data_IF_670556180159
#
_entry.id   IF_670556180159
#
_cell.length_a   1.000
_cell.length_b   1.000
_cell.length_c   1.000
_cell.angle_alpha   90.00
_cell.angle_beta   90.00
_cell.angle_gamma   90.00
#
_symmetry.space_group_name_H-M   'P 1'
#
loop_
_entity.id
_entity.type
_entity.pdbx_description
1 polymer ?
#
# COMPACT_ATOMS: atom_id res chain seq x y z
N UNK A 1 6.90 7.48 17.71
CA UNK A 1 5.95 7.43 16.43
C UNK A 1 5.83 6.12 15.34
N UNK A 2 4.82 5.20 15.21
CA UNK A 2 4.44 3.99 14.97
C UNK A 2 4.32 4.02 12.98
N UNK A 3 4.32 3.30 12.75
CA UNK A 3 4.43 3.31 11.15
C UNK A 3 3.22 2.19 10.65
N UNK A 4 2.23 2.77 10.05
CA UNK A 4 0.93 1.59 9.50
C UNK A 4 1.09 1.60 7.78
N UNK A 5 1.16 0.12 7.18
CA UNK A 5 1.57 -0.25 6.28
C UNK A 5 -0.03 0.80 5.30
N UNK A 6 -0.15 1.17 4.23
CA UNK A 6 -1.81 1.88 3.71
C UNK A 6 -1.78 0.63 2.73
N UNK A 7 -3.00 0.11 3.42
CA UNK A 7 -3.23 -1.07 2.77
C UNK A 7 -2.83 -1.90 2.82
N UNK A 8 -1.95 -2.29 3.86
CA UNK A 8 -0.69 -3.78 3.62
C UNK A 8 0.58 -2.75 3.19
N UNK A 9 1.21 -4.25 2.69
CA UNK A 9 2.49 -3.70 1.70
C UNK A 9 2.31 -2.98 0.43
N UNK A 10 2.78 -2.51 0.01
CA UNK A 10 2.73 -2.04 -1.81
C UNK A 10 3.25 -2.93 -2.57
N UNK A 11 4.03 -3.62 -1.87
CA UNK A 11 4.81 -5.16 -2.83
C UNK A 11 4.04 -5.50 -3.29
N UNK A 12 2.74 -5.87 -1.94
CA UNK A 12 1.53 -7.00 -2.78
C UNK A 12 0.16 -6.57 -3.02
N UNK A 13 -0.52 -6.93 -3.42
CA UNK A 13 -2.34 -6.89 -4.25
C UNK A 13 -2.33 -5.69 -2.62
N UNK A 14 -2.79 -4.46 -3.00
CA UNK A 14 -3.69 -4.27 -1.63
C UNK A 14 -4.44 -4.39 -1.06
N UNK A 15 -5.00 -4.75 0.09
CA UNK A 15 -6.10 -5.33 1.17
C UNK A 15 -6.14 -6.41 0.71
N UNK A 16 -4.97 -7.44 0.98
CA UNK A 16 -4.78 -8.94 0.77
C UNK A 16 -3.85 -9.55 2.33
N UNK A 17 -4.08 -10.74 2.42
CA UNK A 17 -3.64 -11.23 3.65
C UNK A 17 -2.45 -11.39 3.40
N UNK A 18 -1.88 -11.78 1.91
CA UNK A 18 -0.14 -11.81 1.51
C UNK A 18 0.48 -10.08 1.92
N UNK A 19 -0.05 -9.17 1.84
CA UNK A 19 0.40 -7.93 1.46
C UNK A 19 0.48 -7.28 3.21
N UNK A 20 -0.71 -7.96 4.09
CA UNK A 20 -0.57 -7.61 5.69
C UNK A 20 0.26 -8.08 6.11
N UNK A 21 0.65 -9.73 5.72
CA UNK A 21 1.65 -10.04 6.09
C UNK A 21 3.37 -9.60 5.87
N UNK A 22 3.41 -9.24 4.31
CA UNK A 22 4.39 -8.66 4.35
C UNK A 22 4.79 -7.51 5.13
N UNK A 23 3.94 -6.67 5.16
CA UNK A 23 3.65 -5.46 5.76
C UNK A 23 4.58 -6.06 7.30
N UNK A 24 4.06 -6.71 8.28
CA UNK A 24 4.40 -7.18 9.28
C UNK A 24 5.96 -7.95 9.36
N UNK A 25 6.14 -8.58 8.13
CA UNK A 25 7.69 -8.91 8.21
C UNK A 25 8.33 -8.09 7.80
N UNK A 26 8.47 -7.17 7.49
CA UNK A 26 9.04 -5.73 7.21
C UNK A 26 9.41 -4.86 8.25
N UNK A 27 8.43 -5.07 9.34
CA UNK A 27 8.42 -4.48 10.73
C UNK A 27 7.27 -3.52 10.70
N UNK A 28 6.61 -3.19 9.87
CA UNK A 28 5.54 -2.50 10.43
C UNK A 28 4.86 -2.55 11.68
N UNK A 29 4.45 -1.33 12.17
CA UNK A 29 3.50 -1.40 13.47
C UNK A 29 2.33 -2.16 13.48
N UNK A 30 2.15 -1.50 12.54
CA UNK A 30 0.55 -1.80 12.09
C UNK A 30 0.38 -1.56 10.53
N UNK A 31 -1.22 -1.86 10.15
CA UNK A 31 -1.87 -1.94 8.99
C UNK A 31 -2.94 -0.81 8.70
N UNK A 32 -3.46 0.26 7.56
CA UNK A 32 -4.50 0.87 7.32
C UNK A 32 -5.17 -0.46 6.21
N UNK A 33 -6.65 -0.58 6.30
CA UNK A 33 -7.12 -1.33 5.48
C UNK A 33 -8.78 -0.91 5.40
N UNK A 34 -9.04 -1.13 3.91
CA UNK A 34 -10.49 -0.42 3.98
C UNK A 34 -11.79 -1.89 4.52
N UNK A 35 -12.71 -1.13 4.22
CA UNK A 35 -14.16 -2.35 4.56
C UNK A 35 -15.06 -1.74 3.63
N UNK A 36 -15.57 -2.86 3.25
CA UNK A 36 -16.60 -3.20 2.23
C UNK A 36 -17.82 -4.46 2.98
N UNK A 37 -19.01 -4.53 2.77
CA UNK A 37 -20.04 -5.14 2.70
C UNK A 37 -21.11 -5.56 2.02
N UNK A 38 -20.72 -6.95 1.92
CA UNK A 38 -21.47 -7.73 0.79
C UNK A 38 -23.14 -7.78 0.99
N UNK A 39 -23.92 -8.12 0.33
CA UNK A 39 -25.75 -8.00 0.15
C UNK A 39 -25.93 -8.54 1.32
N UNK A 40 -25.66 -10.13 1.64
CA UNK A 40 -25.25 -10.76 2.94
C UNK A 40 -25.00 -10.43 4.37
N UNK A 41 -24.55 -9.32 4.50
CA UNK A 41 -24.17 -8.54 6.01
C UNK A 41 -22.59 -8.97 5.96
N UNK A 42 -21.76 -9.78 5.23
CA UNK A 42 -20.64 -10.04 5.09
C UNK A 42 -19.78 -9.37 5.32
N UNK A 43 -18.23 -8.79 5.72
CA UNK A 43 -17.66 -7.65 6.19
C UNK A 43 -15.95 -8.08 5.33
N UNK A 44 -15.87 -7.28 4.45
CA UNK A 44 -14.55 -7.97 3.40
C UNK A 44 -13.41 -6.66 3.59
N UNK A 45 -12.65 -7.17 2.92
CA UNK A 45 -11.54 -6.21 2.88
C UNK A 45 -10.90 -5.50 1.50
N UNK A 46 -11.39 -4.46 1.13
CA UNK A 46 -11.49 -3.67 -0.17
C UNK A 46 -11.56 -2.29 -0.11
N UNK A 47 -10.65 -1.97 -1.13
CA UNK A 47 -10.82 -0.18 -1.05
C UNK A 47 -12.28 0.22 -1.85
N UNK A 48 -12.30 -0.39 -3.00
CA UNK A 48 -13.29 0.37 -3.86
C UNK A 48 -14.63 -0.83 -3.41
N UNK A 49 -16.20 -0.70 -3.68
CA UNK A 49 -16.89 -1.51 -4.15
C UNK A 49 -17.06 -2.19 -5.44
N UNK A 50 -16.69 -2.30 -6.17
CA UNK A 50 -16.80 -2.52 -7.08
C UNK A 50 -14.89 -3.20 -7.74
N UNK A 51 -15.06 -4.48 -8.11
CA UNK A 51 -13.40 -5.20 -8.07
C UNK A 51 -13.05 -4.93 -9.44
N UNK A 52 -13.36 -4.17 -10.57
CA UNK A 52 -12.87 -3.79 -11.44
C UNK A 52 -11.64 -3.51 -11.95
N UNK A 53 -11.18 -3.03 -10.96
CA UNK A 53 -9.45 -1.97 -11.15
C UNK A 53 -8.77 -3.66 -10.59
N UNK A 54 -8.83 -3.93 -9.19
CA UNK A 54 -7.99 -5.05 -9.08
C UNK A 54 -7.97 -6.38 -9.70
N UNK A 55 -9.47 -6.54 -10.41
CA UNK A 55 -9.68 -8.25 -10.84
C UNK A 55 -10.08 -7.74 -12.07
N UNK A 56 -10.21 -6.35 -12.72
CA UNK A 56 -11.08 -6.54 -14.31
C UNK A 56 -12.28 -6.95 -14.70
N UNK A 57 -12.93 -7.97 -13.35
CA UNK A 57 -14.39 -7.91 -13.49
C UNK A 57 -14.94 -6.80 -12.66
N UNK A 58 -16.13 -6.41 -13.58
CA UNK A 58 -17.25 -5.23 -13.19
C UNK A 58 -18.44 -6.41 -12.08
N UNK A 59 -17.80 -6.22 -10.91
CA UNK A 59 -18.34 -6.71 -9.91
C UNK A 59 -18.53 -6.10 -9.09
N UNK A 60 -19.96 -5.63 -7.86
CA UNK A 60 -20.52 -4.69 -7.49
C UNK A 60 -20.44 -5.93 -6.07
N UNK A 61 -19.52 -5.65 -4.88
CA UNK A 61 -19.47 -6.41 -3.66
C UNK A 61 -20.68 -5.87 -2.85
N UNK A 62 -21.04 -5.12 -2.92
CA UNK A 62 -22.34 -4.54 -1.95
C UNK A 62 -23.93 -5.38 -2.42
N UNK A 63 -23.85 -5.04 -4.05
CA UNK A 63 -24.77 -6.17 -4.51
C UNK A 63 -24.97 -7.39 -4.99
N UNK A 64 -23.98 -8.16 -4.23
CA UNK A 64 -23.73 -9.79 -4.00
C UNK A 64 -23.38 -10.33 -3.13
N UNK A 65 -23.90 -11.58 -3.25
CA UNK A 65 -23.17 -12.12 -1.69
C UNK A 65 -21.83 -12.54 -1.55
N UNK A 66 -21.50 -12.87 -0.37
CA UNK A 66 -19.98 -13.58 0.21
C UNK A 66 -19.91 -14.77 -1.20
N UNK A 67 -20.52 -15.77 -0.75
CA UNK A 67 -20.28 -16.85 -1.99
C UNK A 67 -20.52 -16.74 -2.92
N UNK A 68 -20.88 -15.47 -3.94
CA UNK A 68 -20.78 -14.96 -4.86
C UNK A 68 -19.08 -14.22 -5.19
N UNK A 69 -18.87 -14.05 -4.47
CA UNK A 69 -17.36 -13.04 -4.41
C UNK A 69 -16.18 -14.02 -4.45
N UNK A 70 -16.30 -15.24 -3.70
CA UNK A 70 -15.37 -16.30 -3.54
C UNK A 70 -14.82 -16.99 -5.07
N UNK A 71 -15.43 -16.16 -6.27
CA UNK A 71 -14.92 -16.94 -7.63
C UNK A 71 -14.02 -15.67 -8.23
N UNK A 72 -14.40 -14.59 -7.41
CA UNK A 72 -12.95 -13.41 -7.47
C UNK A 72 -11.69 -13.36 -7.08
N UNK A 73 -10.85 -12.97 -7.37
CA UNK A 73 -9.19 -13.15 -7.12
C UNK A 73 -8.45 -11.83 -7.46
N UNK A 74 -7.47 -11.32 -6.43
CA UNK A 74 -6.94 -10.65 -6.72
C UNK A 74 -5.35 -11.19 -6.64
N UNK A 75 -4.86 -10.83 -7.77
CA UNK A 75 -3.49 -11.87 -8.41
C UNK A 75 -3.25 -12.94 -7.51
N UNK A 76 -4.55 -13.74 -7.94
CA UNK A 76 -4.60 -15.45 -7.18
C UNK A 76 -5.00 -15.65 -5.72
N UNK A 77 -5.30 -13.90 -4.70
CA UNK A 77 -6.06 -14.28 -3.69
C UNK A 77 -7.16 -13.75 -3.82
N UNK A 78 -8.05 -15.15 -2.29
CA UNK A 78 -9.51 -14.47 -2.16
C UNK A 78 -9.37 -13.09 -1.64
N UNK A 79 -10.37 -12.61 -1.76
CA UNK A 79 -10.70 -11.27 -1.33
C UNK A 79 -10.64 -11.67 0.29
N UNK A 80 -10.13 -11.06 1.65
CA UNK A 80 -10.12 -11.12 2.74
C UNK A 80 -11.14 -11.08 3.45
N UNK A 81 -12.08 -12.08 4.66
CA UNK A 81 -12.87 -11.16 5.53
C UNK A 81 -11.79 -10.30 6.37
N UNK A 82 -12.68 -9.42 6.92
CA UNK A 82 -12.36 -8.45 7.93
C UNK A 82 -11.79 -9.44 9.39
N UNK A 83 -12.46 -10.28 9.55
CA UNK A 83 -12.46 -11.05 10.67
C UNK A 83 -10.82 -11.80 10.65
N UNK A 84 -10.51 -12.28 9.61
CA UNK A 84 -9.54 -13.34 8.99
C UNK A 84 -8.10 -12.15 9.39
N UNK A 85 -8.15 -11.09 8.98
CA UNK A 85 -7.03 -9.67 8.97
C UNK A 85 -6.57 -9.31 10.91
N UNK A 86 -7.75 -9.22 10.83
CA UNK A 86 -8.18 -8.88 12.74
C UNK A 86 -7.34 -10.10 13.40
N UNK A 87 -7.47 -11.33 13.07
CA UNK A 87 -6.94 -12.79 13.52
C UNK A 87 -5.38 -12.28 13.38
N UNK A 88 -5.01 -12.49 12.07
CA UNK A 88 -3.57 -12.20 12.16
C UNK A 88 -3.05 -11.09 12.81
N UNK A 89 -3.81 -9.75 12.74
CA UNK A 89 -2.97 -8.80 13.05
C UNK A 89 -2.84 -8.86 14.57
N UNK A 90 -3.36 -9.74 15.02
CA UNK A 90 -3.66 -9.75 16.40
C UNK A 90 -3.16 -10.62 17.19
N UNK A 91 -2.61 -11.63 16.36
CA UNK A 91 -1.64 -13.08 16.51
C UNK A 91 -0.15 -12.10 16.57
N UNK A 92 0.12 -11.50 15.84
CA UNK A 92 1.38 -10.93 15.14
C UNK A 92 1.35 -9.97 16.22
N UNK A 93 0.48 -9.23 17.41
CA UNK A 93 0.13 -7.71 18.37
C UNK A 93 0.46 -6.84 17.22
N UNK A 94 -0.29 -6.64 16.18
CA UNK A 94 -0.16 -5.06 15.18
C UNK A 94 -1.44 -3.94 15.45
N UNK A 95 -1.08 -2.87 15.30
CA UNK A 95 -2.33 -1.88 15.25
C UNK A 95 -2.96 -2.51 13.89
N UNK A 96 -4.33 -2.16 13.99
CA UNK A 96 -5.18 -2.01 12.69
C UNK A 96 -5.53 -0.76 12.66
N UNK A 97 -5.54 -0.15 11.56
CA UNK A 97 -6.12 0.96 11.19
C UNK A 97 -7.66 0.65 10.40
N UNK A 98 -9.16 0.57 10.68
CA UNK A 98 -9.98 -0.07 9.92
C UNK A 98 -10.82 1.00 9.33
N UNK A 99 -10.62 1.46 8.02
CA UNK A 99 -11.36 2.34 7.39
C UNK A 99 -12.69 1.79 6.87
N UNK A 100 -14.12 2.69 7.58
CA UNK A 100 -15.11 2.27 6.98
C UNK A 100 -15.37 3.51 5.92
N UNK A 101 -15.60 2.56 4.40
CA UNK A 101 -16.09 3.01 3.52
C UNK A 101 -17.53 3.97 3.63
N UNK A 102 -18.55 3.17 4.09
CA UNK A 102 -19.92 3.59 4.16
C UNK A 102 -20.46 3.30 5.03
N UNK A 103 -21.36 4.54 6.09
CA UNK A 103 -21.91 4.42 7.34
C UNK A 103 -23.15 3.63 7.19
N UNK A 104 -23.25 2.68 6.30
CA UNK A 104 -24.46 1.58 5.97
C UNK A 104 -24.32 0.33 6.86
N UNK A 105 -22.41 0.69 7.05
CA UNK A 105 -21.93 -0.84 7.33
C UNK A 105 -21.34 -0.55 8.58
N UNK A 106 -21.36 0.35 9.53
CA UNK A 106 -20.96 0.94 10.51
C UNK A 106 -21.02 -0.30 11.49
N UNK A 107 -22.51 -0.79 11.84
CA UNK A 107 -22.89 -1.95 12.57
C UNK A 107 -22.11 -3.50 12.19
N UNK A 108 -22.00 -3.42 11.37
CA UNK A 108 -21.18 -4.81 10.93
C UNK A 108 -19.86 -5.02 11.89
N UNK A 109 -19.04 -4.01 10.77
CA UNK A 109 -17.47 -3.23 11.30
C UNK A 109 -17.39 -3.14 12.96
N UNK A 110 -18.29 -2.20 13.13
CA UNK A 110 -18.18 -1.88 14.93
C UNK A 110 -17.99 -2.80 15.83
N UNK A 111 -19.12 -3.84 15.58
CA UNK A 111 -19.24 -5.48 16.16
C UNK A 111 -18.52 -6.56 15.87
N UNK A 112 -17.65 -6.62 14.91
CA UNK A 112 -16.43 -7.52 14.35
C UNK A 112 -14.96 -6.84 15.38
N UNK A 113 -15.19 -5.58 15.06
CA UNK A 113 -13.92 -4.90 15.75
C UNK A 113 -14.00 -4.88 17.56
N UNK A 114 -14.91 -4.68 17.94
CA UNK A 114 -15.50 -5.13 19.69
C UNK A 114 -14.77 -6.54 20.16
N UNK A 115 -15.83 -7.05 19.49
CA UNK A 115 -15.78 -8.98 19.54
C UNK A 115 -14.49 -9.34 19.52
N UNK A 116 -13.51 -8.67 18.98
CA UNK A 116 -11.93 -9.05 18.97
C UNK A 116 -10.95 -8.66 20.01
N UNK A 117 -12.13 -7.43 20.77
CA UNK A 117 -11.37 -6.38 22.82
C UNK A 117 -9.87 -6.69 22.40
N UNK A 118 -9.35 -5.95 21.40
CA UNK A 118 -7.58 -5.67 21.05
C UNK A 118 -7.69 -4.41 21.41
N UNK A 119 -6.75 -3.97 21.91
CA UNK A 119 -6.43 -2.12 22.46
C UNK A 119 -6.05 -1.99 20.94
N UNK A 120 -5.40 -2.44 19.91
CA UNK A 120 -4.70 -1.86 18.94
C UNK A 120 -5.91 -2.09 17.49
N UNK A 121 -6.87 -2.36 17.80
CA UNK A 121 -7.61 -1.65 16.58
C UNK A 121 -8.64 -1.15 16.68
N UNK A 122 -9.17 -0.14 15.93
CA UNK A 122 -9.67 1.06 15.96
C UNK A 122 -10.30 1.10 14.49
N UNK A 123 -11.52 2.08 14.55
CA UNK A 123 -12.17 2.32 13.18
C UNK A 123 -12.08 4.03 12.73
N UNK A 124 -11.81 4.10 11.60
CA UNK A 124 -11.33 5.47 10.71
C UNK A 124 -12.47 5.69 9.49
N UNK A 125 -13.10 6.99 9.46
CA UNK A 125 -13.98 7.19 8.12
C UNK A 125 -13.91 8.44 7.95
N UNK A 126 -14.06 8.88 6.83
CA UNK A 126 -14.44 10.32 6.38
C UNK A 126 -16.22 10.62 7.30
N UNK A 127 -17.02 9.72 7.65
CA UNK A 127 -18.08 9.81 7.98
C UNK A 127 -18.20 9.98 9.65
N UNK A 128 -17.70 11.38 9.81
CA UNK A 128 -17.56 11.24 11.45
C UNK A 128 -18.62 11.10 12.32
N UNK A 129 -20.28 12.07 11.66
CA UNK A 129 -21.13 12.00 12.51
C UNK A 129 -21.77 10.30 12.70
N UNK A 130 -21.15 8.71 12.30
CA UNK A 130 -21.67 7.87 12.66
C UNK A 130 -20.47 7.43 13.36
N UNK A 131 -19.21 7.53 13.65
CA UNK A 131 -18.09 7.23 14.80
C UNK A 131 -18.31 8.14 15.85
N UNK A 132 -18.51 9.33 15.58
CA UNK A 132 -19.47 10.47 17.11
C UNK A 132 -20.74 9.31 18.02
N UNK A 133 -22.00 9.07 17.10
CA UNK A 133 -22.80 8.62 17.75
C UNK A 133 -22.08 6.93 18.26
N UNK A 134 -20.95 6.42 17.43
CA UNK A 134 -20.30 4.84 17.77
C UNK A 134 -20.37 4.64 19.16
N UNK A 135 -18.99 5.74 19.50
CA UNK A 135 -18.63 6.11 20.72
C UNK A 135 -19.58 5.23 21.65
N UNK A 136 -20.79 6.17 21.76
CA UNK A 136 -22.06 5.43 22.71
C UNK A 136 -22.57 4.36 22.66
N UNK A 137 -22.46 3.68 21.36
CA UNK A 137 -22.86 2.32 21.28
C UNK A 137 -22.03 1.52 21.52
N UNK A 138 -20.73 1.59 21.23
CA UNK A 138 -19.39 0.89 21.46
C UNK A 138 -18.25 1.42 22.19
N UNK A 139 -18.26 1.86 23.63
CA UNK A 139 -17.48 2.58 24.12
C UNK A 139 -16.24 2.29 23.98
N UNK A 140 -16.03 1.04 24.11
CA UNK A 140 -14.57 0.22 23.90
C UNK A 140 -13.32 -0.12 22.41
N UNK A 141 -14.85 0.17 21.85
CA UNK A 141 -13.81 0.50 20.38
C UNK A 141 -13.26 2.22 20.30
N UNK A 142 -12.08 2.17 20.06
CA UNK A 142 -11.56 3.65 19.40
C UNK A 142 -11.67 3.53 18.20
N UNK A 143 -12.09 5.19 18.03
CA UNK A 143 -12.86 5.94 16.79
C UNK A 143 -11.81 6.75 16.23
N UNK A 144 -11.81 7.25 15.01
CA UNK A 144 -10.82 8.12 14.29
C UNK A 144 -11.25 8.99 13.14
N UNK A 145 -11.38 10.37 13.32
CA UNK A 145 -11.39 11.10 11.84
C UNK A 145 -10.72 11.40 10.90
N UNK A 146 -11.37 10.59 10.22
CA UNK A 146 -10.29 11.15 8.41
C UNK A 146 -10.83 12.68 8.19
N UNK A 147 -9.70 12.76 7.63
CA UNK A 147 -10.58 14.34 7.08
C UNK A 147 -9.10 14.53 6.21
N UNK A 148 -9.42 15.40 4.47
CA UNK A 148 -8.44 16.12 3.55
C UNK A 148 -9.18 17.66 3.82
N UNK A 149 -9.09 18.21 4.91
CA UNK A 149 -9.67 19.40 5.25
C UNK A 149 -9.07 20.27 6.32
N UNK A 150 -8.80 21.75 6.30
CA UNK A 150 -8.27 22.42 7.32
C UNK A 150 -9.75 22.67 8.67
N UNK A 151 -9.55 21.99 9.75
CA UNK A 151 -10.43 22.07 10.72
C UNK A 151 -10.56 23.27 11.19
N UNK A 152 -12.11 24.02 11.64
CA UNK A 152 -11.86 25.40 12.02
C UNK A 152 -11.72 25.47 13.94
N UNK A 153 -11.51 24.62 14.30
CA UNK A 153 -11.20 23.88 15.47
C UNK A 153 -10.41 22.41 15.85
N UNK A 154 -9.18 22.07 15.94
CA UNK A 154 -8.49 20.83 16.00
C UNK A 154 -9.38 20.39 17.54
N UNK A 155 -8.88 21.16 18.41
CA UNK A 155 -9.60 20.56 19.61
C UNK A 155 -10.96 20.10 19.83
N UNK A 156 -11.91 20.93 19.33
CA UNK A 156 -13.62 20.44 19.10
C UNK A 156 -13.01 18.83 18.93
N UNK A 157 -12.55 18.48 17.05
CA UNK A 157 -12.31 17.14 17.19
C UNK A 157 -11.52 16.48 18.08
N UNK A 158 -10.43 16.89 18.54
CA UNK A 158 -9.65 16.36 19.77
C UNK A 158 -10.54 15.63 20.84
N UNK A 159 -11.54 16.58 21.12
CA UNK A 159 -13.00 16.43 21.91
C UNK A 159 -13.57 15.15 21.73
N UNK A 160 -13.61 15.18 20.52
CA UNK A 160 -15.23 14.35 20.05
C UNK A 160 -14.62 13.16 19.74
N UNK A 161 -13.25 12.53 19.72
CA UNK A 161 -12.78 11.55 18.94
C UNK A 161 -11.55 11.30 19.83
N UNK A 162 -11.05 9.90 19.39
CA UNK A 162 -9.88 9.37 20.20
C UNK A 162 -8.61 9.04 19.21
N UNK A 163 -8.90 9.53 17.93
CA UNK A 163 -7.87 9.53 16.78
C UNK A 163 -7.67 10.73 15.81
N UNK A 164 -7.09 11.46 15.60
CA UNK A 164 -7.36 12.55 14.46
C UNK A 164 -6.21 11.87 13.09
N UNK A 165 -7.05 11.96 12.48
CA UNK A 165 -6.56 11.20 10.98
C UNK A 165 -6.94 12.66 9.58
N UNK A 166 -6.05 12.95 9.46
CA UNK A 166 -5.47 14.63 8.43
C UNK A 166 -5.23 13.91 7.57
N UNK A 167 -5.29 14.60 6.62
CA UNK A 167 -4.10 14.52 5.25
C UNK A 167 -3.32 15.19 5.57
N UNK A 168 -2.09 14.78 4.98
CA UNK A 168 -0.62 15.14 4.92
C UNK A 168 -0.71 16.57 5.34
N UNK A 169 -1.53 16.97 4.45
CA UNK A 169 -0.79 19.01 3.78
C UNK A 169 -1.70 19.63 4.94
N UNK A 170 -2.37 19.26 5.70
CA UNK A 170 -3.34 19.62 6.65
C UNK A 170 -2.49 19.57 7.82
N UNK A 171 -1.40 18.81 7.99
CA UNK A 171 -0.59 19.07 9.42
C UNK A 171 0.27 20.09 9.77
N UNK A 172 -0.52 21.22 10.96
CA UNK A 172 0.35 22.22 10.99
C UNK A 172 1.08 21.86 12.12
N UNK A 173 1.74 23.04 12.81
CA UNK A 173 2.37 23.39 13.86
C UNK A 173 1.49 23.00 14.97
N UNK A 174 0.09 23.34 14.85
CA UNK A 174 -1.06 23.71 15.46
C UNK A 174 -1.19 22.04 16.56
N UNK A 175 -1.08 21.01 15.31
CA UNK A 175 -1.41 19.67 16.27
C UNK A 175 -0.30 18.91 17.10
N UNK A 176 0.60 19.91 17.49
CA UNK A 176 1.60 19.93 18.28
C UNK A 176 0.97 18.99 19.71
N UNK A 177 0.10 19.50 19.96
CA UNK A 177 -0.46 19.64 21.31
C UNK A 177 -1.46 18.40 21.26
N UNK A 178 -1.98 17.63 19.83
CA UNK A 178 -2.94 17.14 19.80
C UNK A 178 -1.92 15.67 18.97
N UNK A 179 -0.76 15.62 19.00
CA UNK A 179 0.07 15.03 18.50
C UNK A 179 0.24 13.43 18.90
N UNK A 180 -0.28 12.76 19.91
CA UNK A 180 -0.04 12.08 20.70
C UNK A 180 -1.23 11.38 20.24
N UNK A 181 -2.61 11.34 19.68
CA UNK A 181 -3.56 11.09 18.98
C UNK A 181 -3.32 11.13 17.25
N UNK A 182 -2.92 11.76 16.53
CA UNK A 182 -2.58 12.11 15.41
C UNK A 182 -1.87 11.02 14.61
N UNK A 183 -2.76 10.87 13.11
CA UNK A 183 -2.17 9.62 12.44
C UNK A 183 -2.32 9.85 10.91
N UNK A 184 -1.41 10.97 10.34
CA UNK A 184 -1.74 11.74 9.15
C UNK A 184 -1.74 10.58 8.06
N UNK A 185 -2.09 11.00 6.91
CA UNK A 185 -2.28 10.01 5.82
C UNK A 185 -2.16 10.65 4.23
N UNK A 186 -1.19 10.15 3.14
CA UNK A 186 -0.24 9.08 2.64
C UNK A 186 1.05 9.91 3.07
N UNK A 187 2.10 9.50 4.04
CA UNK A 187 3.40 9.81 3.82
C UNK A 187 4.27 9.19 3.35
N UNK A 188 4.11 9.72 2.18
CA UNK A 188 5.57 8.95 1.62
C UNK A 188 6.79 9.56 0.82
N UNK A 189 6.79 11.29 1.53
CA UNK A 189 8.00 11.80 1.12
C UNK A 189 8.81 12.11 2.07
N UNK A 190 10.30 12.06 2.43
CA UNK A 190 11.51 12.12 3.43
C UNK A 190 11.26 13.30 3.99
N UNK A 191 11.03 14.49 3.38
CA UNK A 191 10.82 15.53 3.97
C UNK A 191 10.02 16.10 5.10
N UNK A 192 7.97 15.00 4.80
CA UNK A 192 7.33 15.44 5.65
C UNK A 192 7.47 14.26 6.47
N UNK A 193 8.46 13.26 6.59
CA UNK A 193 8.81 11.89 7.48
C UNK A 193 9.06 13.06 8.76
N UNK A 194 10.17 14.14 8.48
CA UNK A 194 11.53 14.22 9.02
C UNK A 194 10.39 15.51 10.32
N UNK A 195 9.42 16.57 9.36
CA UNK A 195 8.53 17.21 10.26
C UNK A 195 7.51 16.68 10.91
N UNK A 196 7.07 15.13 10.82
CA UNK A 196 6.05 14.51 11.49
C UNK A 196 6.72 13.88 12.48
N UNK A 197 7.84 13.66 12.05
CA UNK A 197 8.84 12.87 13.37
C UNK A 197 9.09 13.90 14.41
N UNK A 198 9.45 15.07 14.17
CA UNK A 198 9.97 16.70 14.82
C UNK A 198 8.17 17.20 15.33
N UNK A 199 7.30 16.99 15.02
CA UNK A 199 5.55 17.11 15.58
C UNK A 199 5.68 15.82 16.74
N UNK A 200 6.32 15.36 16.37
CA UNK A 200 5.68 13.56 17.59
C UNK A 200 4.75 13.28 17.38
N UNK A 201 3.98 12.72 16.09
CA UNK A 201 2.52 12.32 15.54
C UNK A 201 2.70 10.90 15.94
N UNK A 202 1.47 10.55 16.24
CA UNK A 202 1.79 8.60 17.42
C UNK A 202 1.75 8.42 16.65
N UNK A 203 1.67 7.80 15.28
CA UNK A 203 1.71 7.12 14.33
C UNK A 203 1.58 8.26 12.31
N UNK A 204 1.70 7.45 11.41
CA UNK A 204 1.69 7.51 9.79
C UNK A 204 0.97 6.87 9.30
N UNK A 205 0.44 6.67 8.01
CA UNK A 205 0.26 5.64 7.17
C UNK A 205 0.61 6.04 6.03
N UNK A 206 1.50 4.88 5.19
CA UNK A 206 2.54 5.26 4.32
C UNK A 206 2.51 3.95 3.13
N UNK A 207 2.71 4.35 1.72
CA UNK A 207 2.64 3.06 0.79
C UNK A 207 4.31 2.38 1.39
N UNK A 208 5.20 3.01 1.99
CA UNK A 208 6.30 2.75 1.94
C UNK A 208 7.25 2.41 3.42
N UNK A 209 6.47 2.10 4.21
CA UNK A 209 6.46 1.40 5.46
C UNK A 209 7.68 0.86 5.91
N UNK A 210 8.54 0.08 5.33
CA UNK A 210 9.97 -0.06 4.96
C UNK A 210 11.27 0.75 5.19
N UNK A 211 10.82 1.80 3.92
CA UNK A 211 11.96 3.17 4.02
C UNK A 211 11.30 3.95 5.15
N UNK A 212 10.59 4.14 5.61
CA UNK A 212 10.15 5.35 6.55
C UNK A 212 10.68 4.27 8.26
N UNK A 213 10.74 3.04 8.52
CA UNK A 213 11.12 2.55 9.24
C UNK A 213 13.58 2.43 9.19
N UNK A 214 13.67 2.04 7.75
CA UNK A 214 15.16 2.34 7.85
C UNK A 214 15.26 3.95 7.76
N UNK A 215 15.30 4.63 7.35
CA UNK A 215 14.87 6.54 7.87
C UNK A 215 14.89 6.33 9.60
N UNK A 216 13.90 5.99 10.34
CA UNK A 216 14.29 6.30 11.63
C UNK A 216 15.28 5.24 12.36
N UNK A 217 15.77 4.09 11.95
CA UNK A 217 16.71 3.41 12.33
C UNK A 217 18.26 4.23 11.99
N UNK A 218 18.53 5.16 11.37
CA UNK A 218 19.50 5.73 11.05
C UNK A 218 20.21 5.00 10.12
N UNK A 219 19.69 4.44 8.72
CA UNK A 219 19.98 3.42 7.81
C UNK A 219 20.10 4.48 6.71
N UNK A 220 21.24 5.18 6.25
CA UNK A 220 21.46 5.72 5.06
C UNK A 220 21.03 4.81 4.31
N UNK A 221 20.48 5.59 2.88
CA UNK A 221 20.13 4.77 1.71
C UNK A 221 21.21 4.07 0.70
N UNK A 222 21.49 2.60 1.61
CA UNK A 222 22.68 2.29 1.09
C UNK A 222 22.20 0.97 0.61
N UNK A 223 22.54 0.66 -0.86
CA UNK A 223 22.68 -0.69 -1.65
C UNK A 223 22.76 -1.95 -0.85
N UNK A 224 21.08 -2.06 -0.97
CA UNK A 224 20.79 -3.56 -0.20
C UNK A 224 20.24 -4.51 -1.47
N UNK A 225 21.49 -5.81 -1.43
CA UNK A 225 20.86 -6.83 -2.35
C UNK A 225 19.43 -7.25 -1.98
N UNK A 226 18.43 -7.73 -2.31
CA UNK A 226 17.58 -7.92 -2.12
C UNK A 226 16.12 -7.09 -1.81
N UNK A 227 16.05 -5.86 -2.15
CA UNK A 227 15.38 -4.43 -2.23
C UNK A 227 14.34 -4.72 -2.67
N UNK A 228 13.14 -4.93 -1.54
CA UNK A 228 11.63 -5.18 -1.31
C UNK A 228 10.73 -4.73 -2.75
N UNK A 229 11.79 -3.69 -3.81
CA UNK A 229 10.96 -2.91 -4.77
C UNK A 229 11.03 -3.77 -6.03
N UNK A 230 12.28 -5.14 -5.89
CA UNK A 230 12.24 -6.38 -6.78
C UNK A 230 10.75 -6.62 -7.02
N UNK A 231 9.77 -7.11 -6.24
CA UNK A 231 8.37 -7.53 -6.18
C UNK A 231 8.45 -6.53 -7.07
N UNK A 232 8.18 -5.07 -6.75
CA UNK A 232 7.22 -4.32 -7.58
C UNK A 232 7.90 -4.15 -9.14
N UNK A 233 9.10 -4.52 -9.47
CA UNK A 233 9.30 -4.16 -10.71
C UNK A 233 8.66 -5.65 -11.33
N UNK A 234 8.91 -7.08 -10.95
CA UNK A 234 8.49 -8.06 -11.73
C UNK A 234 7.32 -8.12 -11.95
N UNK A 235 6.43 -7.39 -10.86
CA UNK A 235 4.68 -6.82 -11.30
C UNK A 235 4.83 -6.01 -12.29
N UNK A 236 5.84 -5.15 -12.44
CA UNK A 236 5.50 -3.86 -13.73
C UNK A 236 5.98 -4.66 -15.19
N UNK A 237 6.69 -6.05 -14.82
CA UNK A 237 6.50 -6.83 -16.28
C UNK A 237 5.11 -6.96 -16.96
N UNK A 238 4.86 -6.60 -18.15
CA UNK A 238 3.73 -6.54 -19.24
C UNK A 238 4.02 -8.04 -20.14
N UNK A 239 3.98 -9.32 -19.16
CA UNK A 239 4.25 -10.25 -20.00
C UNK A 239 4.02 -10.29 -21.41
N UNK A 240 2.84 -10.20 -22.09
CA UNK A 240 2.39 -10.35 -23.67
C UNK A 240 2.79 -8.77 -24.35
N UNK A 241 3.52 -8.16 -23.94
CA UNK A 241 4.19 -7.23 -24.62
C UNK A 241 5.78 -7.12 -24.44
N UNK A 242 6.26 -8.80 -23.58
CA UNK A 242 8.24 -8.34 -23.22
C UNK A 242 8.45 -9.79 -24.34
N UNK A 243 9.54 -9.69 -24.89
CA UNK A 243 9.92 -10.78 -25.66
C UNK A 243 11.37 -10.79 -25.59
N UNK A 244 12.00 -12.16 -25.95
CA UNK A 244 13.55 -12.73 -26.16
C UNK A 244 13.40 -13.00 -27.78
N UNK A 245 14.35 -12.25 -28.50
CA UNK A 245 14.65 -12.76 -29.76
C UNK A 245 15.90 -12.88 -29.72
N UNK A 246 17.08 -14.04 -30.09
CA UNK A 246 17.95 -13.69 -30.17
C UNK A 246 18.80 -13.23 -28.81
N UNK A 247 19.68 -12.12 -29.06
CA UNK A 247 20.54 -11.52 -27.96
C UNK A 247 19.58 -10.32 -27.30
N UNK A 248 18.59 -10.17 -28.13
CA UNK A 248 17.80 -8.80 -28.08
C UNK A 248 16.63 -9.21 -27.32
N UNK A 249 16.26 -8.25 -26.45
CA UNK A 249 15.12 -8.55 -25.12
C UNK A 249 14.14 -6.90 -25.03
N UNK A 250 13.29 -6.80 -25.33
CA UNK A 250 12.25 -6.37 -25.23
C UNK A 250 11.69 -6.35 -23.49
N UNK A 251 11.57 -5.56 -22.99
CA UNK A 251 10.93 -5.73 -21.69
C UNK A 251 9.93 -4.43 -21.62
N UNK A 252 8.73 -4.63 -21.65
CA UNK A 252 7.43 -3.80 -21.46
C UNK A 252 7.63 -3.95 -19.65
N UNK A 253 7.24 -2.37 -19.66
CA UNK A 253 7.77 -2.45 -17.90
C UNK A 253 6.33 -1.30 -17.74
N UNK A 254 5.22 -1.91 -17.04
CA UNK A 254 3.91 -0.87 -17.13
C UNK A 254 4.26 -0.53 -15.21
N UNK A 255 4.39 0.50 -15.00
CA UNK A 255 4.43 1.26 -13.43
C UNK A 255 2.47 0.83 -12.86
N UNK A 256 2.26 0.16 -11.80
CA UNK A 256 1.31 -0.68 -11.25
C UNK A 256 1.39 0.18 -10.14
N UNK A 257 2.42 1.16 -9.46
CA UNK A 257 2.46 1.12 -7.95
C UNK A 257 2.33 2.53 -7.40
N UNK A 258 3.44 3.29 -7.40
CA UNK A 258 3.43 4.81 -7.53
C UNK A 258 3.69 5.57 -8.51
N UNK A 259 3.29 6.60 -8.58
CA UNK A 259 4.56 7.62 -9.26
C UNK A 259 4.94 8.03 -9.39
N UNK A 260 6.28 7.91 -10.12
CA UNK A 260 7.57 7.92 -9.46
C UNK A 260 8.43 8.74 -10.61
N UNK A 261 9.49 9.85 -9.90
CA UNK A 261 10.39 10.69 -10.69
C UNK A 261 11.41 9.58 -11.18
N UNK A 262 11.65 9.32 -12.48
CA UNK A 262 12.54 8.64 -12.92
C UNK A 262 13.90 9.87 -13.20
N UNK A 263 15.23 9.41 -12.67
CA UNK A 263 16.59 10.25 -12.67
C UNK A 263 16.94 9.12 -13.84
N UNK A 264 16.90 7.80 -14.31
CA UNK A 264 17.24 6.81 -15.36
C UNK A 264 16.95 5.23 -15.02
N UNK A 265 17.30 4.51 -16.40
CA UNK A 265 17.29 3.38 -16.24
C UNK A 265 18.30 2.46 -16.65
N UNK A 266 20.07 2.26 -16.45
CA UNK A 266 20.66 1.74 -16.73
C UNK A 266 20.34 -0.04 -16.62
N UNK A 267 21.63 -0.54 -17.68
CA UNK A 267 21.78 -1.95 -17.40
C UNK A 267 23.20 -2.21 -17.24
N UNK A 268 23.74 -2.93 -16.67
CA UNK A 268 25.54 -3.15 -16.37
C UNK A 268 26.26 -1.77 -16.66
N UNK A 269 25.35 -0.79 -15.73
CA UNK A 269 26.23 0.66 -15.83
C UNK A 269 26.00 1.69 -17.45
N UNK A 270 25.61 0.53 -18.15
CA UNK A 270 24.93 1.83 -19.30
C UNK A 270 23.16 2.17 -19.91
N UNK A 271 22.77 3.26 -20.30
CA UNK A 271 21.60 3.57 -20.31
C UNK A 271 21.08 2.73 -21.10
N UNK A 272 19.68 2.24 -21.01
CA UNK A 272 18.93 1.87 -21.42
C UNK A 272 18.11 2.73 -22.68
N UNK A 273 17.99 2.14 -23.84
CA UNK A 273 16.91 2.26 -25.36
C UNK A 273 15.90 2.56 -24.79
N UNK A 274 14.54 3.19 -24.82
CA UNK A 274 13.46 3.28 -24.22
C UNK A 274 12.22 3.70 -25.00
N UNK A 275 10.96 3.07 -25.29
CA UNK A 275 9.76 3.52 -25.78
C UNK A 275 8.74 4.13 -25.16
N UNK A 276 8.30 4.75 -25.08
CA UNK A 276 8.76 6.48 -25.43
C UNK A 276 9.81 6.41 -24.60
N UNK A 277 10.75 7.72 -24.94
CA UNK A 277 11.65 8.22 -24.26
C UNK A 277 11.54 8.24 -22.70
N UNK A 278 12.74 8.07 -21.58
CA UNK A 278 12.00 7.97 -20.26
C UNK A 278 11.36 9.18 -20.14
N UNK A 279 10.06 9.02 -19.23
CA UNK A 279 9.30 10.01 -18.73
C UNK A 279 10.43 10.42 -17.47
N UNK A 280 10.47 11.88 -17.36
CA UNK A 280 10.90 12.53 -15.58
C UNK A 280 9.92 12.27 -14.70
N UNK A 281 8.78 11.87 -14.62
CA UNK A 281 7.74 11.23 -14.20
C UNK A 281 6.96 9.80 -14.71
N UNK A 282 7.00 8.71 -14.12
CA UNK A 282 6.52 7.75 -14.60
C UNK A 282 5.39 7.11 -13.90
N UNK A 283 3.74 7.77 -14.13
CA UNK A 283 2.59 7.67 -13.74
C UNK A 283 2.28 6.67 -13.16
N UNK A 284 1.39 5.66 -12.19
CA UNK A 284 0.45 5.10 -12.86
C UNK A 284 -0.24 4.41 -13.51
N UNK A 285 0.05 3.38 -14.63
CA UNK A 285 -0.92 2.99 -15.75
C UNK A 285 0.45 3.24 -16.32
N UNK A 286 0.98 4.49 -16.78
CA UNK A 286 2.22 4.56 -17.48
C UNK A 286 2.92 3.33 -17.73
N UNK A 287 2.99 3.09 -19.35
CA UNK A 287 4.40 1.82 -19.70
C UNK A 287 5.28 2.76 -20.46
N UNK A 288 6.50 1.98 -20.16
CA UNK A 288 7.69 1.66 -20.82
C UNK A 288 8.17 0.48 -21.58
N UNK A 289 8.33 0.76 -22.65
CA UNK A 289 9.57 -0.54 -23.77
C UNK A 289 11.20 0.10 -23.18
N UNK A 290 11.45 -0.99 -23.02
CA UNK A 290 13.20 -1.01 -22.86
C UNK A 290 13.64 -2.07 -23.51
N UNK A 291 14.64 -1.46 -24.51
CA UNK A 291 15.34 -2.77 -25.49
C UNK A 291 16.97 -3.06 -24.74
N UNK A 292 17.23 -4.11 -24.73
CA UNK A 292 18.40 -4.87 -23.98
C UNK A 292 19.08 -5.73 -24.82
N UNK A 293 20.43 -5.57 -25.25
CA UNK A 293 21.08 -6.14 -26.28
C UNK A 293 22.80 -6.63 -25.29
N UNK A 294 23.10 -8.05 -25.51
CA UNK A 294 24.16 -8.27 -25.10
C UNK A 294 24.21 -8.81 -23.25
N UNK A 295 23.19 -9.19 -23.06
CA UNK A 295 23.01 -9.25 -21.43
C UNK A 295 23.19 -10.32 -20.96
N UNK A 296 24.08 -10.86 -20.31
CA UNK A 296 24.14 -12.03 -19.42
C UNK A 296 23.83 -13.10 -18.15
N UNK A 297 23.65 -13.80 -18.01
CA UNK A 297 23.24 -14.32 -16.77
C UNK A 297 23.46 -13.05 -15.39
N UNK A 298 24.50 -12.67 -15.77
CA UNK A 298 24.65 -11.85 -14.14
C UNK A 298 25.00 -10.21 -14.50
N UNK A 299 23.61 -9.75 -15.90
CA UNK A 299 23.26 -8.44 -16.10
C UNK A 299 22.07 -7.81 -14.83
N UNK A 300 22.80 -6.52 -14.56
CA UNK A 300 22.10 -5.50 -13.51
C UNK A 300 21.08 -4.79 -14.42
N UNK A 301 19.76 -4.43 -14.10
CA UNK A 301 19.25 -3.52 -14.30
C UNK A 301 19.19 -2.71 -13.00
N UNK A 302 19.13 -1.29 -13.39
CA UNK A 302 19.31 0.06 -12.11
C UNK A 302 18.30 0.85 -12.78
N UNK A 303 17.03 0.65 -12.19
CA UNK A 303 16.12 2.09 -11.90
C UNK A 303 16.47 2.68 -10.64
N UNK A 304 16.65 4.14 -10.95
CA UNK A 304 17.04 5.36 -10.54
C UNK A 304 15.87 6.10 -10.24
N UNK A 305 15.19 6.37 -9.05
CA UNK A 305 13.84 7.16 -8.51
C UNK A 305 14.09 7.92 -7.46
N UNK A 306 13.55 8.85 -7.90
CA UNK A 306 13.40 10.30 -6.14
C UNK A 306 13.10 9.35 -5.33
N UNK A 307 12.12 8.70 -5.23
CA UNK A 307 11.27 7.74 -3.99
C UNK A 307 11.72 6.96 -3.46
N UNK A 308 12.29 6.20 -3.79
CA UNK A 308 12.68 5.23 -3.88
C UNK A 308 14.38 4.81 -4.12
N UNK A 309 15.03 5.72 -4.53
CA UNK A 309 16.61 5.51 -4.72
C UNK A 309 16.57 4.03 -5.79
N UNK A 310 17.82 4.26 -5.81
CA UNK A 310 18.12 2.68 -6.95
C UNK A 310 17.50 1.88 -6.50
N UNK A 311 16.72 1.20 -7.65
CA UNK A 311 16.04 -0.22 -7.36
C UNK A 311 17.15 -0.97 -8.33
N UNK A 312 17.66 -2.25 -7.83
CA UNK A 312 18.58 -3.08 -8.50
C UNK A 312 17.97 -4.67 -8.49
N UNK A 313 17.80 -5.34 -9.91
CA UNK A 313 17.61 -6.45 -10.18
C UNK A 313 18.45 -6.65 -11.40
N UNK A 314 18.40 -8.45 -11.04
CA UNK A 314 19.25 -9.52 -12.31
C UNK A 314 17.66 -9.05 -12.68
N UNK A 315 18.70 -8.89 -14.44
CA UNK A 315 17.85 -8.97 -15.70
C UNK A 315 16.95 -10.41 -15.72
N UNK A 316 17.72 -11.41 -15.44
CA UNK A 316 17.26 -12.82 -15.12
C UNK A 316 16.09 -12.85 -14.72
N UNK A 317 15.82 -12.28 -13.17
CA UNK A 317 14.65 -12.66 -12.76
C UNK A 317 13.57 -11.80 -12.97
N UNK A 318 13.47 -10.72 -14.05
CA UNK A 318 12.81 -10.00 -14.96
C UNK A 318 12.64 -11.14 -16.45
N UNK A 319 13.04 -11.64 -16.74
CA UNK A 319 13.21 -12.71 -17.52
C UNK A 319 12.12 -13.66 -17.22
N UNK A 320 12.50 -14.31 -16.03
CA UNK A 320 11.69 -15.41 -15.74
C UNK A 320 9.70 -15.29 -15.40
N UNK A 321 9.43 -13.57 -15.82
CA UNK A 321 8.00 -13.61 -15.63
C UNK A 321 7.32 -13.24 -17.11
N UNK A 322 8.34 -13.48 -17.90
CA UNK A 322 8.23 -13.55 -19.51
C UNK A 322 7.84 -15.30 -19.74
N UNK A 323 8.57 -16.33 -19.29
CA UNK A 323 8.93 -17.57 -19.58
C UNK A 323 7.97 -18.60 -19.28
N UNK A 324 6.72 -18.96 -20.18
CA UNK A 324 6.00 -19.72 -20.54
C UNK A 324 5.70 -20.00 -21.66
N UNK A 325 6.95 -19.75 -22.53
CA UNK A 325 6.90 -19.94 -23.98
C UNK A 325 8.64 -20.28 -24.73
N UNK A 326 9.51 -19.85 -23.72
CA UNK A 326 10.92 -20.23 -23.86
C UNK A 326 11.71 -20.83 -23.09
N UNK A 327 12.14 -21.97 -23.28
CA UNK A 327 13.13 -22.83 -21.90
C UNK A 327 14.81 -21.82 -22.02
N UNK A 328 14.72 -21.63 -20.44
CA UNK A 328 16.15 -20.21 -20.02
C UNK A 328 17.67 -21.15 -20.45
N UNK A 329 17.95 -22.26 -21.04
CA UNK A 329 18.83 -23.17 -21.50
C UNK A 329 19.72 -22.61 -22.12
N UNK A 330 19.60 -21.13 -22.67
CA UNK A 330 20.86 -21.18 -24.15
C UNK A 330 21.28 -19.41 -23.62
N UNK A 331 21.10 -19.20 -21.85
CA UNK A 331 22.00 -18.17 -21.19
C UNK A 331 23.07 -18.20 -20.57
#
# INVERSE_FOLDING_TARGET
MKVLGHRGCIYEPENTIRSFKKAFDLGADGVELDTQVTSDGVVVVSHDENLLRLTGNNFSIRQHTYNDLLSHRIEGETIPLLVDVLALAKEENKLVDVELKNPSDFIYVAKIVEGFNYEGFFISSFFHRCLFEGKKSFPKVKFGYLYAHEPRDIGAYATEIDILKPEIGYVTEDYRKYASITIPWTVNEKSELKRLLDLGVFAIITDVADKVLEYIKGSEDGEKDGSPYLEYLLKAVVKDESSIVGDRVTLALQNRFMSLHLDGITVDGKSVISYPALPSYWKIGDKIVVELQGITNSSIMIINTKELGSIRVEVLKLLTKISLKYPLDKF
#
